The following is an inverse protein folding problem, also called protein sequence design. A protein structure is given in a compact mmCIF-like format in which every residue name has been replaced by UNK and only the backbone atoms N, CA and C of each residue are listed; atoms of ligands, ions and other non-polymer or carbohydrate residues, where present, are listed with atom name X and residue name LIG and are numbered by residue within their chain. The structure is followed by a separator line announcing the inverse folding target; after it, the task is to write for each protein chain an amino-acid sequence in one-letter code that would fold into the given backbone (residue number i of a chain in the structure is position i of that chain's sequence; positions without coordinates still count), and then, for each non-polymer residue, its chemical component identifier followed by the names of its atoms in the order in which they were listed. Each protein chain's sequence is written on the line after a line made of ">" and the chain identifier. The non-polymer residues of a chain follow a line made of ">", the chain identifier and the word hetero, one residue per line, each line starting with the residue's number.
data_IF_451183052116
#
_entry.id   IF_451183052116
#
_cell.length_a   1.000
_cell.length_b   1.000
_cell.length_c   1.000
_cell.angle_alpha   90.00
_cell.angle_beta   90.00
_cell.angle_gamma   90.00
#
_symmetry.space_group_name_H-M   'P 1'
#
loop_
_entity.id
_entity.type
_entity.pdbx_description
1 polymer ?
#
# COMPACT_ATOMS: atom_id res chain seq x y z
N UNK A 1 -27.43 21.94 16.52
CA UNK A 1 -28.74 21.74 15.07
C UNK A 1 -28.47 21.00 14.68
N UNK A 2 -29.84 19.92 14.42
CA UNK A 2 -29.24 18.84 13.70
C UNK A 2 -29.57 19.27 11.82
N UNK A 3 -28.84 18.59 10.63
CA UNK A 3 -29.04 18.89 9.25
C UNK A 3 -29.72 17.57 8.97
N UNK A 4 -30.44 17.42 8.14
CA UNK A 4 -31.43 16.72 7.21
C UNK A 4 -30.27 16.21 6.24
N UNK A 5 -29.52 15.06 5.72
CA UNK A 5 -28.70 14.36 5.03
C UNK A 5 -29.35 13.24 4.27
N UNK A 6 -28.86 13.39 2.51
CA UNK A 6 -29.01 12.41 1.92
C UNK A 6 -27.86 11.60 1.39
N UNK A 7 -27.56 10.18 1.64
CA UNK A 7 -26.48 9.45 1.52
C UNK A 7 -25.89 9.59 -0.49
N UNK A 8 -24.77 9.85 -0.76
CA UNK A 8 -24.54 10.02 -2.30
C UNK A 8 -24.76 8.68 -2.92
N UNK A 9 -24.28 7.44 -2.01
CA UNK A 9 -23.56 6.32 -2.45
C UNK A 9 -25.52 5.07 -2.07
N UNK A 10 -26.14 4.96 -1.11
CA UNK A 10 -27.31 4.66 -1.00
C UNK A 10 -28.67 5.32 -0.81
N UNK A 11 -28.49 6.70 -1.28
CA UNK A 11 -29.73 7.76 -1.44
C UNK A 11 -30.78 7.40 0.23
N UNK A 12 -30.21 7.00 1.47
CA UNK A 12 -30.80 6.81 2.45
C UNK A 12 -30.88 8.47 3.30
N UNK A 13 -31.94 8.38 3.33
CA UNK A 13 -32.14 10.06 4.27
C UNK A 13 -32.09 9.66 6.12
N UNK A 14 -31.16 10.76 6.52
CA UNK A 14 -30.43 10.60 8.16
C UNK A 14 -30.55 12.28 8.28
N UNK A 15 -30.59 12.40 9.65
CA UNK A 15 -30.24 13.36 10.54
C UNK A 15 -28.87 13.34 11.09
N UNK A 16 -28.18 14.45 10.98
CA UNK A 16 -26.71 14.56 12.07
C UNK A 16 -26.53 15.99 12.71
N UNK A 17 -25.81 15.82 13.55
CA UNK A 17 -25.60 17.08 14.39
C UNK A 17 -24.36 17.88 13.16
N UNK A 18 -24.69 19.06 13.34
CA UNK A 18 -24.08 20.37 12.70
C UNK A 18 -22.21 20.91 13.31
N UNK A 19 -22.46 20.38 14.69
CA UNK A 19 -20.83 19.84 14.70
C UNK A 19 -19.88 19.36 14.89
N UNK A 20 -20.48 18.05 13.94
CA UNK A 20 -19.55 16.88 13.95
C UNK A 20 -19.22 17.26 12.05
N UNK A 21 -17.91 17.31 12.16
CA UNK A 21 -16.99 17.55 10.79
C UNK A 21 -16.75 16.69 9.90
N UNK A 22 -17.58 15.67 10.23
CA UNK A 22 -18.07 13.90 9.37
C UNK A 22 -18.78 13.57 9.95
N UNK A 23 -19.41 12.82 8.90
CA UNK A 23 -21.14 12.74 9.12
C UNK A 23 -20.78 11.14 8.12
N UNK A 24 -21.48 10.06 9.06
CA UNK A 24 -20.92 8.28 8.45
C UNK A 24 -22.80 8.38 8.19
N UNK A 25 -23.04 7.68 7.28
CA UNK A 25 -24.13 6.94 6.70
C UNK A 25 -24.34 6.31 7.34
N UNK A 26 -25.34 6.01 8.22
CA UNK A 26 -25.33 4.76 9.09
C UNK A 26 -25.78 3.14 8.33
N UNK A 27 -26.14 3.15 6.94
CA UNK A 27 -26.49 2.18 6.02
C UNK A 27 -25.95 1.75 5.01
N UNK A 28 -24.80 2.48 4.75
CA UNK A 28 -23.68 2.02 3.69
C UNK A 28 -22.35 2.72 3.98
N UNK A 29 -22.39 3.15 5.25
CA UNK A 29 -20.96 3.88 6.05
C UNK A 29 -20.13 4.64 5.30
N UNK A 30 -20.72 5.53 4.20
CA UNK A 30 -19.99 5.83 3.27
C UNK A 30 -20.03 7.41 4.14
N UNK A 31 -18.25 8.06 3.73
CA UNK A 31 -18.17 9.07 4.79
C UNK A 31 -18.67 10.52 4.00
N UNK A 32 -19.64 11.46 5.38
CA UNK A 32 -20.19 12.33 3.93
C UNK A 32 -19.63 14.04 4.62
N UNK A 33 -18.78 14.66 4.24
CA UNK A 33 -17.90 15.81 5.08
C UNK A 33 -19.01 16.66 4.67
N UNK A 34 -18.93 17.62 6.16
CA UNK A 34 -20.10 18.46 6.82
C UNK A 34 -19.42 19.74 6.37
N UNK A 35 -20.39 20.06 5.42
CA UNK A 35 -19.99 21.57 5.02
C UNK A 35 -21.00 23.01 5.78
N UNK A 36 -20.56 23.32 7.26
CA UNK A 36 -21.03 24.59 7.27
C UNK A 36 -20.13 25.59 7.14
N UNK A 37 -20.60 26.72 6.75
CA UNK A 37 -19.42 27.83 5.81
C UNK A 37 -18.94 28.65 6.85
N UNK A 38 -17.84 28.88 7.28
CA UNK A 38 -17.39 29.81 8.62
C UNK A 38 -17.57 30.88 7.30
N UNK A 39 -17.97 32.14 8.10
CA UNK A 39 -18.50 33.35 7.43
C UNK A 39 -17.00 34.96 7.61
N UNK A 40 -16.49 34.44 5.89
CA UNK A 40 -15.06 35.56 5.93
C UNK A 40 -16.11 36.75 4.46
N UNK A 41 -15.81 37.96 4.54
CA UNK A 41 -16.63 39.10 3.53
C UNK A 41 -15.99 38.62 2.11
N UNK A 42 -16.57 39.45 0.92
CA UNK A 42 -15.77 39.31 -0.47
C UNK A 42 -15.16 40.22 -0.58
N UNK A 43 -14.61 40.23 -1.98
CA UNK A 43 -14.55 40.80 -3.08
C UNK A 43 -14.91 39.91 -4.36
N UNK A 44 -16.20 40.29 -4.64
CA UNK A 44 -16.45 40.30 -6.30
C UNK A 44 -15.86 39.57 -7.41
N UNK A 45 -16.76 38.73 -8.07
CA UNK A 45 -16.86 38.87 -9.36
C UNK A 45 -16.43 37.53 -9.66
N UNK A 46 -17.67 36.81 -11.14
CA UNK A 46 -17.19 35.51 -11.84
C UNK A 46 -17.64 34.18 -11.67
N UNK A 47 -18.75 33.95 -12.38
CA UNK A 47 -19.48 32.73 -12.63
C UNK A 47 -19.38 31.26 -12.02
N UNK A 48 -20.09 30.50 -11.83
CA UNK A 48 -20.41 29.00 -11.41
C UNK A 48 -19.76 28.03 -12.55
N UNK A 49 -18.84 27.00 -11.47
CA UNK A 49 -18.90 25.69 -12.34
C UNK A 49 -18.21 24.67 -11.39
N UNK A 50 -18.94 23.88 -10.85
CA UNK A 50 -18.82 23.20 -9.89
C UNK A 50 -17.69 22.19 -9.27
N UNK A 51 -16.66 22.45 -8.39
CA UNK A 51 -15.54 21.66 -8.37
C UNK A 51 -15.95 21.09 -7.28
N UNK A 52 -15.13 20.16 -6.57
CA UNK A 52 -14.65 19.68 -5.34
C UNK A 52 -13.72 19.00 -5.59
N UNK A 53 -12.63 19.29 -5.76
CA UNK A 53 -11.44 18.55 -4.63
C UNK A 53 -10.31 19.80 -4.07
N UNK A 54 -10.65 19.61 -2.41
CA UNK A 54 -10.54 20.97 -1.67
C UNK A 54 -9.73 20.49 -0.06
N UNK A 55 -10.54 18.59 0.53
CA UNK A 55 -9.68 17.82 1.57
C UNK A 55 -8.51 17.32 1.09
N UNK A 56 -8.47 16.57 -0.17
CA UNK A 56 -7.63 15.27 -0.56
C UNK A 56 -6.17 16.42 -0.80
N UNK A 57 -6.47 17.70 -1.63
CA UNK A 57 -5.68 17.96 -2.10
C UNK A 57 -4.84 19.40 -1.06
N UNK A 58 -5.82 19.28 0.11
CA UNK A 58 -4.98 19.99 0.76
C UNK A 58 -3.75 19.29 1.81
N UNK A 59 -4.18 17.54 2.33
CA UNK A 59 -3.36 16.68 2.36
C UNK A 59 -2.04 16.44 1.38
N UNK A 60 -2.22 16.12 0.57
CA UNK A 60 -1.16 16.50 -0.32
C UNK A 60 -0.44 16.97 -1.03
N UNK A 61 -1.09 19.00 -0.54
CA UNK A 61 -0.18 19.76 -1.14
C UNK A 61 0.96 20.78 0.21
N UNK A 62 0.52 19.41 1.15
CA UNK A 62 1.77 19.82 2.82
C UNK A 62 2.66 18.76 2.34
N UNK A 63 2.65 17.59 2.11
CA UNK A 63 3.57 16.65 1.15
C UNK A 63 4.53 16.79 0.24
N UNK A 64 4.31 18.25 -0.58
CA UNK A 64 5.31 18.05 -1.31
C UNK A 64 6.29 19.01 -1.32
N UNK A 65 6.49 20.10 -0.33
CA UNK A 65 7.32 21.01 -0.06
C UNK A 65 8.54 20.53 0.56
N UNK A 66 9.03 19.52 -0.22
CA UNK A 66 10.55 19.30 0.25
C UNK A 66 11.44 19.03 -0.21
N UNK A 67 12.46 19.58 -0.91
CA UNK A 67 13.74 20.14 -1.53
C UNK A 67 13.60 19.48 -2.93
N UNK A 68 14.92 19.96 -3.60
CA UNK A 68 15.07 19.74 -5.58
C UNK A 68 16.11 18.74 -5.24
N UNK A 69 15.61 18.08 -6.75
CA UNK A 69 16.72 17.04 -7.60
C UNK A 69 18.09 17.19 -7.92
N UNK A 70 18.60 16.17 -7.45
CA UNK A 70 20.38 16.33 -8.06
C UNK A 70 20.01 14.71 -9.37
N UNK A 71 20.51 15.31 -10.62
CA UNK A 71 20.19 14.59 -11.78
C UNK A 71 20.77 13.00 -12.19
N UNK A 72 20.16 11.96 -12.21
CA UNK A 72 20.33 10.97 -12.59
C UNK A 72 20.44 10.33 -13.92
N UNK A 73 21.07 9.66 -14.66
CA UNK A 73 21.51 9.67 -15.86
C UNK A 73 20.30 8.04 -16.32
N UNK A 74 19.64 8.35 -17.87
CA UNK A 74 19.90 7.26 -18.74
C UNK A 74 18.74 6.67 -18.58
N UNK A 75 18.00 6.31 -19.33
CA UNK A 75 16.72 5.16 -19.90
C UNK A 75 16.92 3.93 -20.04
N UNK A 76 17.03 2.93 -19.06
CA UNK A 76 17.51 1.45 -19.44
C UNK A 76 15.92 1.60 -20.39
N UNK A 77 16.16 0.67 -21.51
CA UNK A 77 14.98 -0.52 -21.88
C UNK A 77 14.73 -1.77 -21.19
N UNK A 78 13.83 -1.11 -20.07
CA UNK A 78 13.67 -2.20 -19.27
C UNK A 78 12.80 -3.46 -19.51
N UNK A 79 13.67 -5.01 -20.00
CA UNK A 79 13.13 -6.24 -20.49
C UNK A 79 12.13 -7.63 -19.63
N UNK A 80 11.19 -6.93 -19.67
CA UNK A 80 10.32 -7.59 -19.43
C UNK A 80 10.18 -9.43 -19.73
N UNK A 81 9.88 -10.32 -18.15
CA UNK A 81 9.98 -11.55 -18.75
C UNK A 81 8.95 -11.83 -20.01
N UNK A 82 9.71 -12.75 -20.42
CA UNK A 82 8.74 -13.53 -21.71
C UNK A 82 7.69 -14.24 -21.36
N UNK A 83 7.50 -14.62 -20.38
CA UNK A 83 7.02 -16.31 -19.46
C UNK A 83 6.50 -15.31 -18.46
N UNK A 84 5.38 -15.66 -17.97
CA UNK A 84 4.44 -15.35 -16.67
C UNK A 84 4.61 -16.39 -15.86
N UNK A 85 4.81 -16.19 -14.34
CA UNK A 85 5.08 -17.20 -13.50
C UNK A 85 3.66 -17.49 -13.28
N UNK A 86 2.45 -16.63 -13.68
CA UNK A 86 0.94 -17.02 -13.67
C UNK A 86 0.68 -18.56 -14.72
N UNK A 87 1.45 -18.81 -16.02
CA UNK A 87 0.95 -19.82 -16.55
C UNK A 87 1.98 -20.97 -16.30
N UNK A 88 2.41 -20.63 -15.55
CA UNK A 88 3.43 -22.18 -14.94
C UNK A 88 2.77 -23.33 -14.49
N UNK A 89 2.19 -23.91 -15.26
CA UNK A 89 1.45 -25.37 -14.15
C UNK A 89 2.13 -26.39 -14.17
N UNK A 90 2.76 -26.38 -12.37
CA UNK A 90 3.43 -27.00 -11.61
C UNK A 90 3.98 -26.57 -10.10
N UNK A 91 5.23 -27.49 -10.10
CA UNK A 91 5.58 -27.32 -9.25
C UNK A 91 6.19 -25.90 -8.95
N UNK A 92 5.72 -24.55 -8.19
CA UNK A 92 6.24 -23.57 -8.15
C UNK A 92 8.02 -23.48 -7.62
N UNK A 93 8.65 -23.06 -8.18
CA UNK A 93 10.17 -23.13 -7.74
C UNK A 93 10.16 -22.57 -6.40
N UNK A 94 11.37 -23.25 -5.68
CA UNK A 94 11.67 -23.11 -3.86
C UNK A 94 11.69 -21.12 -3.35
N UNK A 95 12.15 -20.84 -4.58
CA UNK A 95 12.94 -19.21 -4.44
C UNK A 95 11.65 -18.61 -4.81
N UNK A 96 10.80 -17.97 -4.82
CA UNK A 96 9.75 -17.04 -5.21
C UNK A 96 9.85 -15.46 -5.04
N UNK A 97 9.45 -14.35 -5.95
CA UNK A 97 8.85 -12.55 -5.79
C UNK A 97 7.79 -12.51 -6.23
N UNK A 98 7.46 -11.78 -5.56
CA UNK A 98 6.51 -10.50 -6.52
C UNK A 98 7.13 -9.35 -5.75
N UNK A 99 7.59 -8.72 -7.13
CA UNK A 99 8.17 -7.00 -7.43
C UNK A 99 7.52 -6.33 -7.61
N UNK A 100 6.49 -5.42 -6.94
CA UNK A 100 5.43 -4.71 -7.16
C UNK A 100 5.97 -2.62 -7.71
N UNK A 101 5.65 -2.35 -8.11
CA UNK A 101 6.19 -1.02 -8.52
C UNK A 101 5.02 0.07 -9.20
N UNK A 102 4.65 1.20 -8.34
CA UNK A 102 3.04 1.65 -8.80
C UNK A 102 3.59 3.14 -9.11
N UNK A 103 3.16 3.55 -10.33
CA UNK A 103 3.70 5.09 -10.39
C UNK A 103 2.90 6.34 -10.59
N UNK A 104 1.47 5.35 -10.63
CA UNK A 104 0.69 6.63 -11.11
C UNK A 104 0.59 7.38 -12.19
N UNK A 105 1.13 7.00 -13.26
CA UNK A 105 1.80 8.06 -14.57
C UNK A 105 0.33 8.85 -14.66
N UNK A 106 -0.79 8.65 -14.54
CA UNK A 106 -2.20 9.10 -14.68
C UNK A 106 -2.23 10.16 -13.88
N UNK A 107 -1.65 10.56 -12.92
CA UNK A 107 -2.62 11.00 -11.76
C UNK A 107 -1.07 12.49 -11.30
N UNK A 108 -1.83 13.32 -11.06
CA UNK A 108 -0.90 14.41 -10.04
C UNK A 108 0.22 14.05 -9.12
N UNK A 109 -0.08 12.90 -8.86
CA UNK A 109 1.16 12.74 -8.00
C UNK A 109 2.06 11.39 -8.10
N UNK A 110 2.25 11.35 -9.39
CA UNK A 110 3.22 10.49 -9.75
C UNK A 110 4.30 10.18 -8.94
N UNK A 111 5.08 8.91 -9.58
CA UNK A 111 6.18 8.63 -8.34
C UNK A 111 7.42 8.70 -9.92
N UNK A 112 8.36 8.77 -9.16
CA UNK A 112 9.70 8.42 -10.27
C UNK A 112 10.00 7.34 -9.86
N UNK A 113 11.15 7.03 -10.12
CA UNK A 113 11.87 5.79 -9.55
C UNK A 113 11.39 4.09 -9.39
N UNK A 114 9.71 3.82 -9.54
CA UNK A 114 9.41 3.08 -9.11
C UNK A 114 9.45 1.41 -9.66
N UNK A 115 9.67 1.91 -11.34
CA UNK A 115 9.53 1.08 -12.01
C UNK A 115 11.39 0.59 -12.15
N UNK A 116 12.35 1.77 -12.08
CA UNK A 116 13.66 1.20 -11.96
C UNK A 116 13.93 0.59 -10.32
N UNK A 117 13.29 0.12 -9.14
CA UNK A 117 13.40 0.09 -8.17
C UNK A 117 12.98 -1.36 -8.08
N UNK A 118 12.16 -1.71 -8.72
CA UNK A 118 11.42 -3.43 -9.04
C UNK A 118 12.69 -3.60 -9.70
N UNK A 119 12.99 -3.62 -11.25
CA UNK A 119 14.56 -3.79 -11.42
C UNK A 119 15.43 -3.93 -10.96
N UNK A 120 15.91 -3.31 -10.24
CA UNK A 120 17.19 -3.25 -9.57
C UNK A 120 17.07 -4.50 -8.44
N UNK A 121 15.92 -4.51 -7.93
CA UNK A 121 15.60 -5.65 -6.66
C UNK A 121 15.39 -6.67 -7.87
N UNK A 122 14.40 -7.18 -9.21
CA UNK A 122 15.17 -8.51 -9.56
C UNK A 122 16.56 -8.76 -10.06
N UNK A 123 17.32 -7.89 -10.33
CA UNK A 123 18.51 -8.40 -10.41
C UNK A 123 19.57 -8.62 -9.07
N UNK A 124 18.94 -8.04 -8.19
CA UNK A 124 19.55 -8.14 -7.02
C UNK A 124 19.62 -9.98 -6.98
N UNK A 125 18.28 -9.99 -6.98
CA UNK A 125 17.50 -11.35 -6.94
C UNK A 125 18.30 -12.51 -7.49
N UNK A 126 18.36 -12.25 -8.80
CA UNK A 126 18.77 -13.06 -10.04
C UNK A 126 20.07 -13.30 -10.06
N UNK A 127 20.90 -12.15 -9.58
CA UNK A 127 22.72 -12.03 -9.48
C UNK A 127 23.08 -12.58 -7.93
N UNK A 128 22.76 -11.91 -7.06
CA UNK A 128 23.32 -12.76 -5.73
C UNK A 128 22.47 -13.87 -4.71
N UNK A 129 21.06 -13.63 -5.60
CA UNK A 129 20.41 -14.64 -4.40
C UNK A 129 20.09 -16.08 -5.16
N UNK A 130 20.13 -16.00 -6.69
CA UNK A 130 20.02 -17.48 -7.45
C UNK A 130 18.47 -17.09 -7.71
N UNK A 131 17.62 -16.55 -7.68
CA UNK A 131 16.18 -16.77 -8.15
C UNK A 131 16.04 -16.80 -9.18
N UNK A 132 15.33 -17.57 -9.95
CA UNK A 132 15.21 -18.13 -11.56
C UNK A 132 14.07 -16.42 -12.12
N UNK A 133 13.92 -16.12 -13.05
CA UNK A 133 13.24 -15.33 -13.35
C UNK A 133 12.17 -15.47 -13.76
N UNK A 134 11.59 -16.51 -14.05
CA UNK A 134 10.15 -17.31 -13.93
C UNK A 134 9.44 -17.65 -12.65
N UNK A 135 10.49 -18.04 -11.92
CA UNK A 135 9.69 -18.04 -10.53
C UNK A 135 9.21 -16.32 -9.70
N UNK A 136 9.27 -15.04 -10.53
CA UNK A 136 9.16 -13.91 -10.25
C UNK A 136 7.29 -13.10 -10.87
N UNK A 137 6.85 -12.75 -10.14
CA UNK A 137 5.83 -11.88 -10.91
C UNK A 137 6.50 -10.22 -10.60
N UNK A 138 6.22 -9.67 -11.90
CA UNK A 138 6.71 -8.00 -11.73
C UNK A 138 5.86 -7.64 -12.14
N UNK A 139 4.97 -6.90 -11.31
CA UNK A 139 3.79 -5.89 -11.71
C UNK A 139 3.83 -3.98 -11.36
N UNK A 140 3.84 -4.09 -12.59
CA UNK A 140 4.18 -2.46 -13.42
C UNK A 140 2.86 -1.91 -14.03
N UNK A 141 3.25 -0.41 -14.33
CA UNK A 141 2.16 -0.13 -14.93
C UNK A 141 2.54 -0.09 -16.63
N UNK A 142 3.77 -0.58 -16.92
CA UNK A 142 4.23 -0.55 -18.28
C UNK A 142 4.37 -2.39 -18.96
N UNK A 143 3.68 -3.02 -17.87
CA UNK A 143 3.50 -4.54 -17.95
C UNK A 143 2.79 -4.59 -19.63
N UNK A 144 3.24 -5.10 -20.50
CA UNK A 144 2.61 -5.70 -21.65
C UNK A 144 1.03 -6.62 -21.25
N UNK A 145 1.49 -7.69 -20.28
CA UNK A 145 0.19 -8.58 -19.62
C UNK A 145 -0.34 -7.85 -18.62
N UNK A 146 -2.04 -7.24 -18.84
CA UNK A 146 -2.91 -6.79 -18.23
C UNK A 146 -2.79 -7.48 -16.88
N UNK A 147 -2.97 -8.76 -16.62
CA UNK A 147 -2.88 -9.64 -15.53
C UNK A 147 -1.37 -8.99 -14.55
N UNK A 148 -0.48 -8.63 -15.10
CA UNK A 148 0.65 -8.01 -14.20
C UNK A 148 0.82 -6.54 -14.43
N UNK A 149 -0.89 -5.52 -14.18
CA UNK A 149 -0.69 -4.26 -14.02
C UNK A 149 -0.84 -4.12 -12.84
N UNK A 150 -0.60 -3.29 -11.73
CA UNK A 150 -0.66 -3.46 -10.38
C UNK A 150 -1.85 -2.72 -10.09
N UNK A 151 -2.91 -3.32 -9.98
CA UNK A 151 -4.54 -3.42 -9.80
C UNK A 151 -4.76 -3.85 -8.26
N UNK A 152 -5.65 -3.71 -7.38
CA UNK A 152 -5.98 -4.12 -6.40
C UNK A 152 -5.94 -5.49 -6.59
N UNK A 153 -6.94 -6.03 -7.20
CA UNK A 153 -7.11 -7.29 -8.01
C UNK A 153 -6.01 -8.17 -7.91
N UNK A 154 -4.56 -7.68 -8.70
CA UNK A 154 -3.72 -8.17 -9.43
C UNK A 154 -2.64 -8.25 -8.27
N UNK A 155 -2.70 -7.57 -7.40
CA UNK A 155 -1.62 -7.42 -6.74
C UNK A 155 -1.80 -8.65 -5.37
N UNK A 156 -3.47 -8.72 -5.00
CA UNK A 156 -3.72 -9.44 -4.06
C UNK A 156 -3.58 -10.82 -4.71
N UNK A 157 -4.07 -11.46 -5.53
CA UNK A 157 -3.84 -12.49 -6.69
C UNK A 157 -1.91 -13.13 -6.46
N UNK A 158 -1.43 -11.92 -6.92
CA UNK A 158 -0.45 -12.35 -6.79
C UNK A 158 0.42 -12.38 -5.45
N UNK A 159 -0.14 -12.13 -4.52
CA UNK A 159 0.69 -12.20 -2.80
C UNK A 159 -0.32 -13.43 -2.58
N UNK A 160 -1.48 -14.00 -3.37
CA UNK A 160 -1.69 -15.46 -2.71
C UNK A 160 -0.75 -16.34 -3.54
N UNK A 161 -0.62 -16.14 -4.86
CA UNK A 161 0.54 -16.65 -5.68
C UNK A 161 1.60 -17.55 -4.48
N UNK A 162 2.19 -15.95 -4.16
CA UNK A 162 3.47 -16.06 -3.46
C UNK A 162 3.74 -17.26 -2.67
N UNK A 163 2.78 -17.38 -1.68
CA UNK A 163 2.55 -18.30 -0.72
C UNK A 163 1.75 -19.52 -0.93
N UNK A 164 1.40 -19.40 -2.31
CA UNK A 164 0.60 -21.24 -2.50
C UNK A 164 1.56 -22.14 -2.52
N UNK A 165 1.03 -23.21 -1.65
CA UNK A 165 1.41 -24.34 -1.57
C UNK A 165 2.88 -24.24 -0.76
N UNK A 166 3.16 -23.65 -0.69
CA UNK A 166 4.65 -23.03 1.00
C UNK A 166 5.14 -24.84 1.41
N UNK A 167 6.09 -24.86 1.12
CA UNK A 167 7.16 -26.18 1.58
C UNK A 167 8.25 -25.63 2.61
N UNK A 168 8.51 -26.63 3.81
CA UNK A 168 9.83 -26.37 4.89
C UNK A 168 11.16 -26.10 3.17
N UNK A 169 11.91 -25.08 3.44
CA UNK A 169 12.92 -24.80 2.81
C UNK A 169 12.33 -23.49 1.76
N UNK A 170 11.23 -23.16 1.27
CA UNK A 170 11.02 -22.05 0.53
C UNK A 170 11.45 -20.40 1.00
N UNK A 171 11.69 -19.83 0.08
CA UNK A 171 12.35 -18.75 0.06
C UNK A 171 11.37 -17.19 -0.71
N UNK A 172 10.71 -16.76 -0.23
CA UNK A 172 9.77 -15.76 -0.85
C UNK A 172 9.76 -14.52 -0.73
N UNK A 173 9.74 -13.61 -1.57
CA UNK A 173 10.09 -12.04 -1.20
C UNK A 173 8.83 -11.37 -2.22
N UNK A 174 8.79 -10.20 -1.24
CA UNK A 174 7.54 -9.38 -1.42
C UNK A 174 8.65 -8.00 -1.64
N UNK A 175 8.46 -7.41 -2.90
CA UNK A 175 9.07 -6.10 -2.65
C UNK A 175 7.54 -5.14 -3.16
N UNK A 176 7.58 -3.87 -2.70
CA UNK A 176 6.74 -2.78 -3.12
C UNK A 176 7.41 -1.49 -3.21
N UNK A 177 7.19 -0.56 -4.28
CA UNK A 177 7.71 0.85 -4.42
C UNK A 177 6.33 1.18 -4.87
N UNK A 178 6.10 2.31 -3.71
CA UNK A 178 4.93 3.48 -4.27
C UNK A 178 4.47 4.08 -2.77
N UNK A 179 3.60 4.58 -3.24
CA UNK A 179 2.48 5.22 -2.48
C UNK A 179 2.22 4.33 -1.11
N UNK A 180 2.51 5.09 0.53
CA UNK A 180 1.71 3.83 1.09
C UNK A 180 0.63 5.32 2.27
N UNK A 181 -0.67 4.51 2.93
CA UNK A 181 -1.24 5.75 3.42
C UNK A 181 -1.78 4.92 4.33
N UNK A 182 -2.48 5.99 5.28
CA UNK A 182 -3.02 5.46 6.75
C UNK A 182 -4.48 5.90 6.72
N UNK A 183 -5.11 4.89 7.45
CA UNK A 183 -6.77 4.92 7.69
C UNK A 183 -6.70 4.56 9.11
N UNK A 184 -8.12 4.91 9.38
CA UNK A 184 -8.64 4.79 10.86
C UNK A 184 -8.87 3.27 11.06
N UNK A 185 -8.08 2.56 12.12
CA UNK A 185 -8.10 1.12 12.91
C UNK A 185 -9.68 1.08 12.70
N UNK A 186 -10.45 -0.09 12.35
CA UNK A 186 -11.78 -0.10 13.30
C UNK A 186 -12.03 -1.60 14.07
N UNK A 187 -10.54 -2.32 13.95
CA UNK A 187 -10.66 -3.31 14.80
C UNK A 187 -9.75 -3.72 16.05
N UNK A 188 -9.41 -2.08 16.25
CA UNK A 188 -8.60 -1.73 17.71
C UNK A 188 -7.41 -2.87 17.96
N UNK A 189 -6.68 -3.59 16.51
CA UNK A 189 -5.86 -3.84 16.69
C UNK A 189 -4.73 -3.21 16.69
N UNK A 190 -4.20 -1.72 16.35
CA UNK A 190 -2.83 -1.09 16.06
C UNK A 190 -2.86 0.04 17.38
N UNK A 191 -1.46 0.00 17.50
CA UNK A 191 -1.55 0.45 19.06
C UNK A 191 -1.86 2.14 18.71
N UNK A 192 -1.27 2.82 17.52
CA UNK A 192 -1.81 3.99 17.26
C UNK A 192 -3.37 4.65 16.54
N UNK A 193 -3.93 3.65 16.33
CA UNK A 193 -5.59 3.36 16.11
C UNK A 193 -5.29 3.38 14.13
N UNK A 194 -4.52 3.21 13.60
CA UNK A 194 -4.60 3.71 12.18
C UNK A 194 -3.97 2.03 11.22
N UNK A 195 -4.92 1.37 10.70
CA UNK A 195 -4.01 0.74 9.86
C UNK A 195 -2.86 1.64 8.84
N UNK A 196 -1.48 0.81 8.11
CA UNK A 196 -0.96 1.06 7.64
C UNK A 196 -1.16 0.34 6.19
N UNK A 197 -1.27 0.66 4.64
CA UNK A 197 -1.75 0.92 3.22
C UNK A 197 -0.89 0.79 2.36
N UNK A 198 -0.99 -0.10 1.40
CA UNK A 198 -0.25 0.02 -0.09
C UNK A 198 -1.13 -0.05 -0.60
N UNK A 199 -1.34 1.34 -2.00
CA UNK A 199 -1.50 2.06 -2.77
C UNK A 199 -1.67 1.31 -3.97
N UNK A 200 -2.60 0.54 -4.51
CA UNK A 200 -2.98 0.06 -6.09
C UNK A 200 -2.96 0.98 -7.24
N UNK A 201 -2.66 1.27 -8.39
CA UNK A 201 -2.76 1.52 -9.30
C UNK A 201 -4.51 2.37 -9.69
N UNK A 202 -5.07 1.43 -9.22
CA UNK A 202 -7.01 1.80 -9.07
C UNK A 202 -7.36 2.15 -8.08
N UNK A 203 -6.47 2.50 -6.75
CA UNK A 203 -7.10 2.36 -5.37
C UNK A 203 -7.82 3.91 -4.88
N UNK A 204 -8.23 4.75 -5.82
CA UNK A 204 -9.11 5.75 -5.72
C UNK A 204 -10.56 4.82 -5.76
N UNK A 205 -10.40 4.31 -6.92
CA UNK A 205 -11.65 3.16 -7.24
C UNK A 205 -11.62 1.87 -6.80
N UNK A 206 -11.20 1.41 -6.42
CA UNK A 206 -11.41 -0.05 -5.52
C UNK A 206 -10.80 -0.15 -4.05
N UNK A 207 -10.30 1.21 -3.79
CA UNK A 207 -10.08 1.31 -2.28
C UNK A 207 -8.36 1.22 -2.14
N UNK A 208 -7.68 0.67 -0.96
CA UNK A 208 -6.21 0.26 -0.76
C UNK A 208 -6.38 -0.56 -0.08
N UNK A 209 -5.39 -1.66 -0.33
CA UNK A 209 -4.91 -2.65 0.49
C UNK A 209 -4.44 -2.42 1.84
N UNK A 210 -4.97 -2.90 2.89
CA UNK A 210 -4.61 -2.77 4.61
C UNK A 210 -3.56 -3.94 4.90
N UNK A 211 -2.54 -3.68 5.69
CA UNK A 211 -1.64 -4.35 6.48
C UNK A 211 -2.60 -5.50 6.92
N UNK A 212 -3.51 -5.75 7.35
CA UNK A 212 -4.48 -6.67 8.42
C UNK A 212 -4.51 -7.43 7.00
N UNK A 213 -5.15 -7.17 5.63
CA UNK A 213 -5.29 -8.24 4.24
C UNK A 213 -4.12 -8.69 3.98
N UNK A 214 -2.53 -7.86 4.10
CA UNK A 214 -1.70 -8.54 3.59
C UNK A 214 -0.93 -9.67 4.63
N UNK A 215 -1.04 -9.30 6.14
CA UNK A 215 -0.24 -10.18 7.04
C UNK A 215 -1.59 -11.09 6.73
N UNK A 216 -2.60 -11.31 6.71
CA UNK A 216 -3.24 -12.78 6.72
C UNK A 216 -3.52 -13.83 5.39
N UNK A 217 -2.65 -13.01 4.01
CA UNK A 217 -2.35 -13.76 3.23
C UNK A 217 -0.84 -13.89 3.00
N UNK A 218 0.10 -12.93 3.28
CA UNK A 218 1.09 -13.62 3.55
C UNK A 218 2.01 -13.81 4.40
N UNK A 219 1.82 -13.52 5.76
CA UNK A 219 2.40 -13.76 6.86
C UNK A 219 1.95 -15.12 7.58
N UNK A 220 0.31 -15.01 7.78
CA UNK A 220 0.10 -15.88 8.61
C UNK A 220 0.32 -17.32 8.04
N UNK A 221 -0.22 -17.64 6.85
CA UNK A 221 0.08 -18.98 6.31
C UNK A 221 0.93 -19.53 6.14
N UNK A 222 2.48 -19.01 6.49
CA UNK A 222 3.82 -19.28 6.63
C UNK A 222 3.90 -20.55 7.34
N UNK A 223 3.85 -21.56 6.59
CA UNK A 223 4.35 -22.77 7.36
C UNK A 223 5.97 -23.03 8.08
N UNK A 224 6.23 -23.83 9.01
CA UNK A 224 7.71 -24.56 9.26
C UNK A 224 8.97 -24.45 7.98
N UNK A 225 9.68 -23.90 8.87
CA UNK A 225 10.96 -23.39 7.68
C UNK A 225 10.80 -22.85 6.22
N UNK A 226 9.95 -21.97 6.14
CA UNK A 226 8.93 -21.24 4.65
C UNK A 226 10.29 -19.88 5.47
N UNK A 227 10.35 -18.69 4.80
CA UNK A 227 10.62 -17.77 4.56
C UNK A 227 10.79 -16.77 4.06
N UNK A 228 9.68 -15.91 4.45
CA UNK A 228 9.27 -14.66 3.65
C UNK A 228 10.18 -13.22 4.12
N UNK A 229 10.52 -12.21 3.14
CA UNK A 229 11.74 -11.13 2.87
C UNK A 229 10.65 -10.46 2.31
N UNK A 230 9.98 -9.34 3.31
CA UNK A 230 9.25 -8.22 2.83
C UNK A 230 10.53 -7.01 2.84
N UNK A 231 10.27 -6.20 1.71
CA UNK A 231 10.80 -5.12 1.46
C UNK A 231 9.83 -4.03 0.71
N UNK A 232 9.64 -3.05 1.78
CA UNK A 232 8.39 -2.13 1.28
C UNK A 232 8.72 -0.39 1.56
N UNK A 233 8.50 -0.23 0.01
CA UNK A 233 9.97 1.12 -0.26
C UNK A 233 8.29 2.11 -0.15
N UNK A 234 7.59 2.61 0.81
CA UNK A 234 5.97 3.60 0.92
C UNK A 234 6.35 4.30 1.90
N UNK A 235 5.45 5.30 2.23
CA UNK A 235 5.39 6.22 3.40
C UNK A 235 4.38 5.21 4.75
N UNK A 236 5.05 5.28 5.48
CA UNK A 236 4.12 4.61 6.68
C UNK A 236 3.71 3.16 6.90
N UNK A 237 5.26 2.71 6.45
CA UNK A 237 5.48 1.13 6.16
C UNK A 237 6.29 0.46 7.39
N UNK A 238 6.35 1.22 8.35
CA UNK A 238 6.91 0.56 9.48
C UNK A 238 6.35 -0.97 9.76
N UNK A 239 4.98 -0.97 10.02
CA UNK A 239 4.28 -2.52 10.40
C UNK A 239 3.26 -2.76 9.95
N UNK A 240 3.46 -2.48 7.94
CA UNK A 240 2.78 -3.14 6.91
C UNK A 240 2.53 -4.67 6.78
N UNK A 241 3.49 -5.38 7.77
CA UNK A 241 3.27 -6.76 7.77
C UNK A 241 2.70 -7.60 8.88
N UNK A 242 2.42 -6.36 10.05
CA UNK A 242 2.03 -6.67 11.45
C UNK A 242 2.73 -7.34 12.24
N UNK A 243 3.78 -7.48 12.26
CA UNK A 243 4.89 -8.36 12.96
C UNK A 243 4.91 -7.76 14.45
N UNK A 244 4.77 -9.03 14.95
CA UNK A 244 4.50 -8.34 16.83
C UNK A 244 5.77 -8.03 17.07
N UNK A 245 7.12 -7.78 16.63
CA UNK A 245 7.87 -6.96 16.68
C UNK A 245 8.69 -5.75 15.67
N UNK A 246 9.33 -5.15 16.07
CA UNK A 246 10.26 -4.33 15.03
C UNK A 246 11.18 -3.68 15.96
N UNK A 247 12.03 -3.06 15.26
CA UNK A 247 13.47 -2.56 15.56
C UNK A 247 13.36 -0.58 15.46
N UNK A 248 13.40 0.02 16.61
CA UNK A 248 13.06 0.81 16.27
C UNK A 248 14.93 1.13 16.42
N UNK A 249 15.32 2.06 15.40
CA UNK A 249 16.34 2.99 15.47
C UNK A 249 16.96 4.06 15.71
N UNK A 250 15.79 4.84 16.10
CA UNK A 250 16.36 5.72 17.09
C UNK A 250 16.71 5.06 18.94
N UNK A 251 16.09 4.24 19.07
CA UNK A 251 16.31 4.05 20.36
C UNK A 251 17.07 2.31 20.34
N UNK A 252 17.52 2.06 19.47
CA UNK A 252 18.19 1.00 18.91
C UNK A 252 18.24 -0.14 19.67
N UNK A 253 16.96 -0.55 19.74
CA UNK A 253 15.94 -1.67 20.57
C UNK A 253 14.96 -2.06 19.55
N UNK A 254 14.37 -3.47 20.31
CA UNK A 254 13.17 -3.96 19.71
C UNK A 254 12.06 -3.86 20.73
N UNK A 255 10.80 -2.96 19.74
CA UNK A 255 9.74 -2.55 20.34
C UNK A 255 8.75 -4.03 20.06
N UNK A 256 7.65 -4.31 21.19
CA UNK A 256 6.92 -5.28 21.04
C UNK A 256 5.43 -4.25 20.26
N UNK A 257 4.91 -4.84 19.30
CA UNK A 257 3.76 -4.42 18.84
C UNK A 257 2.45 -5.38 18.34
N UNK A 258 2.32 -6.02 19.68
CA UNK A 258 1.29 -7.16 19.81
C UNK A 258 0.18 -6.51 19.81
N UNK A 259 -0.97 -6.81 18.98
CA UNK A 259 -1.84 -6.00 19.16
C UNK A 259 -2.81 -5.48 20.71
N UNK A 260 -3.64 -4.76 20.57
CA UNK A 260 -4.23 -3.95 21.75
C UNK A 260 -5.72 -4.78 22.05
N UNK A 261 -6.10 -5.53 21.13
CA UNK A 261 -7.13 -6.22 21.20
C UNK A 261 -6.88 -7.40 22.25
N UNK A 262 -5.42 -8.06 21.78
CA UNK A 262 -5.06 -9.28 22.38
C UNK A 262 -5.32 -10.59 21.01
N UNK A 263 -5.30 -10.21 19.93
CA UNK A 263 -6.13 -10.60 18.94
C UNK A 263 -3.84 -11.39 19.08
N UNK A 264 -3.98 -12.52 17.97
CA UNK A 264 -2.52 -13.12 17.96
C UNK A 264 -1.95 -13.25 16.26
N UNK A 265 -1.15 -12.19 16.52
CA UNK A 265 -0.39 -11.87 15.21
C UNK A 265 0.74 -12.74 14.77
N UNK A 266 0.81 -14.31 14.32
CA UNK A 266 1.42 -15.04 13.96
C UNK A 266 1.56 -15.57 13.16
N UNK A 267 3.12 -16.14 12.93
CA UNK A 267 3.04 -17.21 11.38
C UNK A 267 2.49 -18.28 11.81
N UNK A 268 2.08 -19.45 10.76
CA UNK A 268 1.92 -20.88 11.05
C UNK A 268 3.47 -21.69 11.54
N UNK A 269 4.10 -21.17 11.96
CA UNK A 269 5.37 -21.90 12.25
C UNK A 269 6.60 -21.02 11.25
N UNK A 270 6.51 -20.30 10.34
CA UNK A 270 6.97 -19.63 9.48
C UNK A 270 8.61 -18.60 9.68
N UNK A 271 9.25 -17.81 9.25
CA UNK A 271 9.88 -16.80 9.55
C UNK A 271 9.48 -15.76 8.73
N UNK A 272 8.90 -14.19 8.91
CA UNK A 272 8.70 -13.58 8.20
C UNK A 272 9.45 -11.97 8.46
N UNK A 273 10.34 -11.11 7.77
CA UNK A 273 11.33 -10.54 8.26
C UNK A 273 10.70 -9.16 6.94
N UNK A 274 10.18 -8.11 7.50
CA UNK A 274 10.56 -7.03 6.93
C UNK A 274 11.27 -6.05 6.89
N UNK A 275 11.31 -4.85 6.09
CA UNK A 275 12.51 -4.02 5.83
C UNK A 275 11.74 -2.87 5.20
N UNK A 276 11.62 -1.64 5.94
CA UNK A 276 10.92 -0.73 5.53
C UNK A 276 11.56 0.62 5.07
N UNK A 277 11.28 1.64 4.28
CA UNK A 277 12.04 2.70 4.20
C UNK A 277 11.59 3.98 4.90
N UNK A 278 10.42 3.98 6.04
CA UNK A 278 10.23 4.69 7.18
C UNK A 278 9.50 3.74 8.38
N UNK A 279 9.26 4.75 9.19
CA UNK A 279 8.52 4.33 10.14
C UNK A 279 7.43 4.98 10.17
N UNK A 280 6.16 4.58 10.78
CA UNK A 280 4.65 4.53 11.05
C UNK A 280 3.84 6.14 10.57
N UNK A 281 4.92 7.24 11.25
CA UNK A 281 4.49 8.38 11.55
C UNK A 281 5.44 9.34 10.38
N UNK A 282 6.26 8.44 9.70
CA UNK A 282 7.00 9.26 7.94
C UNK A 282 6.58 8.68 6.88
N UNK A 283 7.21 9.66 6.82
CA UNK A 283 7.20 10.11 4.52
C UNK A 283 8.15 9.68 3.68
N UNK A 284 8.29 8.40 3.07
CA UNK A 284 9.30 7.92 2.22
C UNK A 284 9.91 8.94 1.80
N UNK A 285 10.74 9.20 1.25
CA UNK A 285 11.05 9.98 -0.59
C UNK A 285 11.33 9.17 -1.76
N UNK A 286 11.17 10.13 -2.55
CA UNK A 286 10.80 9.90 -4.41
C UNK A 286 11.80 9.44 -4.43
N UNK A 287 12.29 8.54 -4.99
CA UNK A 287 13.89 8.00 -5.77
C UNK A 287 13.82 8.40 -7.21
N UNK A 288 14.90 9.09 -7.59
CA UNK A 288 14.97 9.92 -8.80
C UNK A 288 15.38 8.80 -10.17
#
# INVERSE_FOLDING_TARGET
>A
MEIKIICHRCKQKFSASTTTEIIICPQCRTVIPNRTPRKQSPPSGGDYGSSIPSLIGNLLKKLCHALKPATAPGLSSFVYPKSCGLDNVGALGNKRAVLCGVSYKKWKYKLKGTINDVFNMRDLLIQYYEYRDENMLILTEEQPDARLIPTKANIESSLKWLVKDCRSGDSLVFYYSGHGLRQPDFEGDEIDGFDETICPVDFLKEGMIVDNDIYATIVQPLTEGVRLHAIVDACHSGTILDLEHYYDNNEQQWKDNKPPSGARKQTSGGKAYCISACEDDQVAADTT
#
